data_IF_206594877858
#
_entry.id   IF_206594877858
#
_cell.length_a   1.000
_cell.length_b   1.000
_cell.length_c   1.000
_cell.angle_alpha   90.00
_cell.angle_beta   90.00
_cell.angle_gamma   90.00
#
_symmetry.space_group_name_H-M   'P 1'
#
loop_
_entity.id
_entity.type
_entity.pdbx_description
1 polymer ?
#
# COMPACT_ATOMS: atom_id res chain seq x y z
N UNK A 1 -26.97 -7.21 -30.26
CA UNK A 1 -28.32 -7.43 -29.43
C UNK A 1 -27.90 -8.24 -28.20
N UNK A 2 -27.35 -9.32 -28.26
CA UNK A 2 -26.83 -10.21 -27.22
C UNK A 2 -26.13 -10.31 -26.79
N UNK A 3 -25.10 -10.35 -26.90
CA UNK A 3 -23.28 -9.69 -26.44
C UNK A 3 -23.34 -8.79 -25.32
N UNK A 4 -23.98 -7.46 -26.20
CA UNK A 4 -24.13 -6.26 -25.46
C UNK A 4 -24.84 -6.45 -23.88
N UNK A 5 -26.09 -7.38 -24.24
CA UNK A 5 -27.29 -7.46 -23.05
C UNK A 5 -25.95 -8.55 -21.65
N UNK A 6 -25.41 -9.37 -22.22
CA UNK A 6 -24.91 -10.18 -21.57
C UNK A 6 -23.45 -9.14 -20.77
N UNK A 7 -22.70 -8.59 -21.65
CA UNK A 7 -21.63 -7.60 -20.71
C UNK A 7 -22.50 -6.81 -19.63
N UNK A 8 -23.92 -6.01 -19.98
CA UNK A 8 -24.34 -5.44 -19.12
C UNK A 8 -24.39 -6.21 -17.96
N UNK A 9 -25.21 -7.17 -17.92
CA UNK A 9 -25.56 -7.95 -16.93
C UNK A 9 -24.46 -8.40 -16.02
N UNK A 10 -23.19 -8.69 -16.89
CA UNK A 10 -22.08 -9.24 -16.09
C UNK A 10 -21.54 -8.00 -14.91
N UNK A 11 -21.69 -6.78 -15.36
CA UNK A 11 -21.07 -5.66 -14.56
C UNK A 11 -22.12 -5.35 -13.83
N UNK A 12 -23.39 -5.70 -14.36
CA UNK A 12 -24.33 -5.57 -12.58
C UNK A 12 -23.60 -6.65 -11.74
N UNK A 13 -23.98 -7.62 -12.12
CA UNK A 13 -23.55 -9.02 -10.76
C UNK A 13 -22.42 -8.36 -10.22
N UNK A 14 -21.33 -7.79 -10.70
CA UNK A 14 -19.58 -7.32 -10.32
C UNK A 14 -20.34 -6.50 -9.55
N UNK A 15 -20.58 -5.50 -9.69
CA UNK A 15 -20.92 -4.39 -8.80
C UNK A 15 -21.63 -4.73 -7.31
N UNK A 16 -23.24 -5.47 -7.93
CA UNK A 16 -23.48 -6.05 -6.62
C UNK A 16 -22.54 -7.12 -6.12
N UNK A 17 -21.93 -8.14 -6.29
CA UNK A 17 -21.19 -9.05 -5.52
C UNK A 17 -19.97 -8.24 -4.75
N UNK A 18 -19.40 -6.80 -5.78
CA UNK A 18 -18.40 -6.44 -4.80
C UNK A 18 -18.26 -5.35 -3.70
N UNK A 19 -19.55 -4.64 -4.42
CA UNK A 19 -20.72 -3.42 -3.39
C UNK A 19 -20.95 -4.18 -2.00
N UNK A 20 -21.33 -5.61 -2.13
CA UNK A 20 -21.75 -6.54 -1.36
C UNK A 20 -20.58 -6.04 -0.13
N UNK A 21 -19.60 -6.72 -0.17
CA UNK A 21 -18.60 -7.37 0.17
C UNK A 21 -17.73 -6.09 0.51
N UNK A 22 -17.66 -5.15 0.19
CA UNK A 22 -17.21 -3.47 0.49
C UNK A 22 -17.42 -3.13 1.40
N UNK A 23 -19.38 -3.48 1.72
CA UNK A 23 -19.96 -2.73 2.39
C UNK A 23 -19.57 -3.22 3.86
N UNK A 24 -20.14 -4.74 3.93
CA UNK A 24 -19.92 -5.43 4.92
C UNK A 24 -18.76 -5.26 5.57
N UNK A 25 -17.56 -5.03 5.14
CA UNK A 25 -16.00 -4.59 5.58
C UNK A 25 -15.97 -3.17 6.06
N UNK A 26 -16.52 -2.39 5.61
CA UNK A 26 -16.90 -1.25 6.05
C UNK A 26 -17.84 -1.39 7.29
N UNK A 27 -18.92 -1.92 7.32
CA UNK A 27 -19.77 -1.56 8.39
C UNK A 27 -19.12 -2.85 9.90
N UNK A 28 -17.96 -3.61 9.41
CA UNK A 28 -17.49 -4.21 10.49
C UNK A 28 -16.14 -3.72 10.82
N UNK A 29 -15.98 -2.88 10.13
CA UNK A 29 -14.62 -1.92 10.77
C UNK A 29 -14.80 -0.31 11.22
N UNK A 30 -16.48 -0.19 10.73
CA UNK A 30 -16.77 1.00 11.22
C UNK A 30 -16.74 1.78 12.65
N UNK A 31 -17.19 1.05 13.79
CA UNK A 31 -16.83 1.06 14.80
C UNK A 31 -17.83 2.85 15.50
N UNK A 32 -18.91 2.91 14.53
CA UNK A 32 -19.47 4.40 14.56
C UNK A 32 -18.93 5.13 14.19
N UNK A 33 -17.73 5.42 12.98
CA UNK A 33 -17.32 6.57 12.53
C UNK A 33 -18.17 6.70 11.30
N UNK A 34 -18.47 7.87 10.86
CA UNK A 34 -18.78 8.66 9.56
C UNK A 34 -17.64 8.52 8.61
N UNK A 35 -17.51 7.16 7.47
CA UNK A 35 -16.56 7.24 6.81
C UNK A 35 -17.45 8.24 5.45
N UNK A 36 -16.44 9.00 4.97
CA UNK A 36 -16.66 9.91 3.74
C UNK A 36 -16.66 8.02 2.39
N UNK A 37 -18.40 8.20 1.92
CA UNK A 37 -18.20 7.52 0.89
C UNK A 37 -17.00 7.56 -0.39
N UNK A 38 -16.15 6.42 -0.62
CA UNK A 38 -15.48 6.13 -1.84
C UNK A 38 -16.24 6.57 -3.03
N UNK A 39 -15.53 7.60 -4.00
CA UNK A 39 -16.26 7.99 -4.89
C UNK A 39 -15.99 6.15 -6.12
N UNK A 40 -17.09 6.40 -6.76
CA UNK A 40 -16.96 4.76 -7.65
C UNK A 40 -17.27 5.64 -9.38
N UNK A 41 -16.16 5.20 -9.97
CA UNK A 41 -15.77 5.09 -11.09
C UNK A 41 -16.88 4.34 -12.04
N UNK A 42 -17.10 4.28 -13.31
CA UNK A 42 -17.95 3.14 -13.98
C UNK A 42 -16.28 2.38 -14.85
N UNK A 43 -16.62 0.91 -15.31
CA UNK A 43 -15.62 0.94 -16.06
C UNK A 43 -15.08 0.90 -17.87
N UNK A 44 -16.03 2.05 -18.02
CA UNK A 44 -16.00 2.89 -19.38
C UNK A 44 -14.70 3.96 -18.85
N UNK A 45 -15.11 4.71 -17.64
CA UNK A 45 -14.80 5.65 -17.46
C UNK A 45 -12.42 5.24 -17.36
N UNK A 46 -12.51 4.22 -17.01
CA UNK A 46 -11.53 3.34 -16.26
C UNK A 46 -10.99 3.21 -17.54
N UNK A 47 -11.62 2.75 -18.86
CA UNK A 47 -10.67 2.17 -20.39
C UNK A 47 -10.32 3.05 -20.92
N UNK A 48 -11.49 4.33 -20.78
CA UNK A 48 -10.88 5.34 -21.73
C UNK A 48 -9.60 6.02 -21.00
N UNK A 49 -9.53 6.11 -19.27
CA UNK A 49 -8.42 7.00 -18.86
C UNK A 49 -7.18 5.86 -18.86
N UNK A 50 -6.83 4.59 -19.30
CA UNK A 50 -6.01 3.65 -19.51
C UNK A 50 -6.08 3.91 -20.76
N UNK A 51 -6.71 3.98 -21.87
CA UNK A 51 -6.58 4.30 -23.75
C UNK A 51 -7.01 2.45 -23.88
N UNK A 52 -7.84 1.92 -23.46
CA UNK A 52 -8.02 0.52 -23.66
C UNK A 52 -6.78 -0.48 -23.10
N UNK A 53 -6.60 0.02 -21.90
CA UNK A 53 -5.65 -0.69 -21.19
C UNK A 53 -3.89 -0.61 -22.12
N UNK A 54 -3.68 0.09 -22.61
CA UNK A 54 -2.36 0.13 -23.38
C UNK A 54 -1.00 0.25 -22.67
N UNK A 55 -0.35 -1.26 -23.20
CA UNK A 55 0.59 -1.52 -22.33
C UNK A 55 1.69 -0.59 -22.11
N UNK A 56 1.64 0.32 -23.38
CA UNK A 56 3.13 1.74 -22.78
C UNK A 56 2.42 2.27 -21.69
N UNK A 57 1.28 2.50 -21.16
CA UNK A 57 0.90 2.90 -20.37
C UNK A 57 1.27 2.32 -19.02
N UNK A 58 2.20 1.50 -19.03
CA UNK A 58 2.34 0.46 -17.88
C UNK A 58 3.70 1.08 -16.95
N UNK A 59 3.37 1.15 -15.55
CA UNK A 59 3.91 1.82 -14.69
C UNK A 59 4.93 0.40 -14.00
N UNK A 60 3.88 -0.67 -13.86
CA UNK A 60 4.57 -1.56 -13.07
C UNK A 60 4.02 -2.64 -13.28
N UNK A 61 4.12 -3.89 -13.11
CA UNK A 61 3.58 -5.02 -13.49
C UNK A 61 3.55 -6.43 -12.88
N UNK A 62 3.19 -6.99 -12.01
CA UNK A 62 3.65 -8.11 -11.04
C UNK A 62 2.28 -8.77 -10.66
N UNK A 63 1.96 -9.06 -9.29
CA UNK A 63 0.84 -9.14 -9.01
C UNK A 63 -0.07 -8.50 -9.09
N UNK A 64 -0.34 -7.04 -9.44
CA UNK A 64 -0.80 -6.06 -9.89
C UNK A 64 -0.25 -5.41 -10.92
N UNK A 65 -1.14 -4.77 -12.14
CA UNK A 65 -0.75 -4.35 -13.08
C UNK A 65 -1.25 -2.53 -12.70
N UNK A 66 -0.07 -1.61 -12.69
CA UNK A 66 -0.79 -0.12 -12.28
C UNK A 66 -0.41 0.61 -13.98
N UNK A 67 -1.47 1.06 -14.20
CA UNK A 67 -1.41 1.65 -16.01
C UNK A 67 -1.62 3.58 -15.07
N UNK A 68 -0.57 4.13 -16.28
CA UNK A 68 -0.64 5.59 -15.82
C UNK A 68 -2.07 5.98 -16.76
N UNK A 69 -2.34 7.01 -16.48
CA UNK A 69 -3.81 7.31 -17.03
C UNK A 69 -4.54 8.62 -16.87
N UNK A 70 -5.46 8.82 -17.43
CA UNK A 70 -6.09 10.76 -17.21
C UNK A 70 -7.37 10.10 -17.26
N UNK A 71 -7.92 10.94 -15.90
CA UNK A 71 -9.16 10.66 -15.22
C UNK A 71 -9.76 12.28 -15.25
N UNK A 72 -10.81 12.64 -15.41
CA UNK A 72 -11.06 14.16 -14.77
C UNK A 72 -10.06 15.43 -14.96
N UNK A 73 -9.01 15.52 -16.41
CA UNK A 73 -7.93 15.75 -16.48
C UNK A 73 -6.65 15.94 -15.48
N UNK A 74 -6.75 14.95 -14.84
CA UNK A 74 -5.92 14.83 -14.05
C UNK A 74 -5.08 13.71 -13.75
N UNK A 75 -3.40 13.70 -13.84
CA UNK A 75 -2.70 12.06 -13.88
C UNK A 75 -3.25 11.18 -13.06
N UNK A 76 -3.80 9.94 -13.16
CA UNK A 76 -3.74 9.04 -12.16
C UNK A 76 -3.04 7.42 -12.23
N UNK A 77 -2.78 7.38 -11.35
CA UNK A 77 -2.81 5.57 -11.28
C UNK A 77 -3.59 4.91 -11.00
N UNK A 78 -3.96 3.78 -11.91
CA UNK A 78 -4.99 2.67 -12.21
C UNK A 78 -4.23 1.40 -12.00
N UNK A 79 -4.79 0.91 -10.54
CA UNK A 79 -4.07 -0.66 -10.07
C UNK A 79 -5.18 -1.51 -10.99
N UNK A 80 -4.54 -2.68 -11.21
CA UNK A 80 -5.84 -3.44 -11.81
C UNK A 80 -5.37 -5.03 -11.53
N UNK A 81 -5.88 -6.01 -11.38
CA UNK A 81 -5.05 -7.34 -11.62
C UNK A 81 -4.15 -7.39 -13.01
N UNK A 82 -2.96 -8.46 -11.65
CA UNK A 82 -1.77 -8.41 -12.73
C UNK A 82 -1.85 -9.84 -13.08
N UNK A 83 -1.18 -10.14 -13.79
CA UNK A 83 -0.95 -11.03 -14.95
C UNK A 83 -0.30 -12.55 -14.43
N UNK A 84 0.31 -12.63 -12.89
CA UNK A 84 0.45 -13.38 -11.89
C UNK A 84 -0.97 -13.97 -11.15
N UNK A 85 -1.36 -15.31 -11.43
CA UNK A 85 -2.08 -15.76 -11.17
C UNK A 85 -2.26 -16.96 -9.62
N UNK A 86 -1.75 -15.43 -8.27
CA UNK A 86 -0.80 -15.98 -7.22
C UNK A 86 -2.07 -16.56 -6.53
N UNK A 87 -3.38 -16.10 -6.62
CA UNK A 87 -4.23 -16.06 -5.43
C UNK A 87 -5.54 -16.67 -6.27
N UNK A 88 -6.60 -16.92 -5.31
CA UNK A 88 -8.20 -17.11 -5.93
C UNK A 88 -8.71 -16.11 -5.98
N UNK A 89 -9.62 -16.11 -7.20
CA UNK A 89 -10.43 -14.94 -7.50
C UNK A 89 -10.86 -13.67 -6.25
N UNK A 90 -11.72 -15.19 -5.42
CA UNK A 90 -11.62 -14.20 -3.95
C UNK A 90 -10.73 -13.59 -3.39
N UNK A 91 -9.34 -14.09 -2.97
CA UNK A 91 -8.80 -13.63 -2.16
C UNK A 91 -8.09 -12.47 -2.92
N UNK A 92 -7.98 -12.41 -4.36
CA UNK A 92 -7.65 -11.31 -4.67
C UNK A 92 -8.82 -9.99 -4.81
N UNK A 93 -10.43 -10.24 -5.09
CA UNK A 93 -11.17 -9.13 -4.90
C UNK A 93 -11.15 -8.97 -3.31
N UNK A 94 -11.09 -9.66 -2.30
CA UNK A 94 -10.49 -9.77 -1.22
C UNK A 94 -8.91 -8.14 -0.90
N UNK A 95 -8.19 -8.53 -0.95
CA UNK A 95 -7.27 -8.35 -1.30
C UNK A 95 -7.25 -6.69 -2.31
N UNK A 96 -8.07 -6.18 -2.98
CA UNK A 96 -8.26 -4.91 -3.73
C UNK A 96 -9.72 -4.39 -2.88
N UNK A 97 -10.18 -4.83 -1.95
CA UNK A 97 -11.21 -4.21 -1.36
C UNK A 97 -11.27 -3.94 0.42
N UNK A 98 -9.94 -4.28 0.75
CA UNK A 98 -9.00 -4.46 1.98
C UNK A 98 -8.30 -2.87 1.53
N UNK A 99 -7.69 -2.57 0.82
CA UNK A 99 -6.92 -1.59 0.70
C UNK A 99 -8.24 -0.25 0.50
N UNK A 100 -9.20 -0.51 -0.50
CA UNK A 100 -10.61 0.95 -0.24
C UNK A 100 -10.88 0.80 1.05
N UNK A 101 -10.90 -0.08 1.91
CA UNK A 101 -11.19 -0.18 3.64
C UNK A 101 -10.47 0.78 4.18
N UNK A 102 -8.90 -0.21 4.60
CA UNK A 102 -8.01 0.33 5.31
C UNK A 102 -7.97 2.26 4.71
N UNK A 103 -7.95 2.73 3.50
CA UNK A 103 -7.43 4.08 3.08
C UNK A 103 -8.80 4.98 2.89
N UNK A 104 -9.96 4.43 3.41
CA UNK A 104 -10.91 4.86 3.96
C UNK A 104 -11.10 5.54 5.54
N UNK A 105 -10.25 4.69 6.13
CA UNK A 105 -10.27 4.74 7.36
C UNK A 105 -8.99 5.49 7.76
N UNK A 106 -7.69 4.94 7.01
CA UNK A 106 -6.62 6.04 7.28
C UNK A 106 -6.84 7.69 6.18
N UNK A 107 -6.69 8.54 6.93
CA UNK A 107 -6.45 9.40 6.48
C UNK A 107 -5.35 10.77 7.19
N UNK A 108 -4.32 10.51 6.33
CA UNK A 108 -2.73 10.92 6.67
C UNK A 108 -2.38 11.56 5.92
N UNK A 109 -1.67 12.61 6.23
CA UNK A 109 -0.59 13.36 5.33
C UNK A 109 0.58 12.57 4.37
N UNK A 110 0.51 11.77 5.34
CA UNK A 110 2.06 10.69 4.37
C UNK A 110 1.64 9.38 4.32
N UNK A 111 0.00 9.25 4.14
CA UNK A 111 -0.47 8.10 3.46
C UNK A 111 -0.99 8.44 2.31
N UNK A 112 -1.14 7.62 1.07
CA UNK A 112 -1.53 7.99 -0.40
C UNK A 112 -3.08 7.50 0.12
N UNK A 113 -4.18 8.93 -0.10
CA UNK A 113 -5.21 8.66 -0.25
C UNK A 113 -5.90 7.88 -1.46
N UNK A 114 -6.71 7.17 -1.55
CA UNK A 114 -7.27 6.41 -2.53
C UNK A 114 -8.43 7.57 -3.25
N UNK A 115 -8.43 8.04 -4.28
CA UNK A 115 -9.64 8.63 -5.15
C UNK A 115 -10.33 8.11 -5.64
N UNK A 116 -10.82 6.77 -6.01
CA UNK A 116 -12.00 5.44 -6.04
C UNK A 116 -11.59 4.55 -6.72
N UNK A 117 -12.74 4.15 -6.71
CA UNK A 117 -12.88 2.42 -7.52
C UNK A 117 -13.78 2.13 -8.46
N UNK A 118 -12.99 0.99 -8.98
CA UNK A 118 -14.69 0.76 -10.04
C UNK A 118 -15.32 -0.70 -9.56
N UNK A 119 -16.08 -0.98 -9.22
CA UNK A 119 -16.53 -2.20 -8.97
C UNK A 119 -17.43 -2.68 -10.08
N UNK A 120 -17.41 -2.71 -11.05
CA UNK A 120 -18.30 -3.34 -12.38
C UNK A 120 -17.37 -4.45 -13.17
N UNK A 121 -16.18 -4.54 -12.36
CA UNK A 121 -15.35 -5.66 -13.10
C UNK A 121 -14.78 -6.64 -12.06
N UNK A 122 -14.91 -7.99 -12.90
CA UNK A 122 -14.68 -9.07 -12.05
C UNK A 122 -13.76 -9.15 -10.71
N UNK A 123 -12.71 -8.39 -10.80
CA UNK A 123 -11.93 -7.84 -9.84
C UNK A 123 -11.79 -6.54 -9.95
N UNK A 124 -12.22 -5.53 -8.82
CA UNK A 124 -12.20 -4.44 -8.09
C UNK A 124 -10.95 -3.45 -8.89
N UNK A 125 -11.39 -2.23 -9.24
CA UNK A 125 -10.12 -0.97 -10.18
C UNK A 125 -10.11 0.05 -9.05
N UNK A 126 -8.88 0.01 -8.37
CA UNK A 126 -8.60 1.58 -7.56
C UNK A 126 -7.81 2.57 -8.51
N UNK A 127 -8.38 3.41 -8.09
CA UNK A 127 -7.85 4.97 -8.77
C UNK A 127 -6.86 5.57 -7.54
N UNK A 128 -6.05 6.04 -7.66
CA UNK A 128 -4.73 6.73 -6.77
C UNK A 128 -4.45 7.77 -7.51
N UNK A 129 -3.78 8.81 -6.81
CA UNK A 129 -3.28 10.30 -7.34
C UNK A 129 -2.17 9.40 -8.02
N UNK A 130 -0.95 10.39 -8.96
CA UNK A 130 -0.13 10.05 -9.53
C UNK A 130 1.46 10.21 -8.38
N UNK A 131 1.30 9.64 -7.84
CA UNK A 131 2.78 9.44 -7.07
C UNK A 131 2.87 8.30 -6.94
N UNK A 132 4.24 7.57 -6.93
CA UNK A 132 5.13 6.62 -6.63
C UNK A 132 4.19 5.57 -5.84
N UNK A 133 3.63 4.89 -6.51
CA UNK A 133 2.67 3.49 -6.35
C UNK A 133 3.31 2.17 -5.61
N UNK A 134 3.89 2.57 -4.56
CA UNK A 134 4.69 0.81 -4.33
C UNK A 134 3.47 0.22 -3.70
N UNK A 135 4.08 -1.35 -4.20
CA UNK A 135 2.79 -2.29 -4.15
C UNK A 135 2.37 -2.55 -2.17
N UNK A 136 2.22 -1.70 -1.97
CA UNK A 136 2.11 -1.80 -0.14
C UNK A 136 0.86 -3.18 -0.15
N UNK A 137 1.69 -4.09 0.50
CA UNK A 137 0.45 -5.44 0.98
C UNK A 137 -0.12 -4.75 2.12
N UNK A 138 -1.29 -4.85 2.61
CA UNK A 138 -1.80 -4.23 3.93
C UNK A 138 -2.74 -5.53 4.22
N UNK A 139 -2.27 -6.01 5.74
CA UNK A 139 -2.67 -6.92 6.12
C UNK A 139 -3.42 -6.49 7.69
N UNK A 140 -4.56 -6.63 8.23
CA UNK A 140 -4.93 -5.84 9.48
C UNK A 140 -5.09 -7.28 10.95
N UNK A 141 -4.30 -6.73 11.59
CA UNK A 141 -4.05 -7.79 12.61
C UNK A 141 -5.48 -7.20 13.38
N UNK A 142 -6.31 -8.56 13.91
CA UNK A 142 -7.48 -8.32 14.62
C UNK A 142 -7.21 -7.59 16.04
N UNK A 143 -7.89 -6.64 16.68
CA UNK A 143 -8.25 -6.34 17.84
C UNK A 143 -7.84 -7.35 18.95
N UNK A 144 -6.76 -7.30 19.75
CA UNK A 144 -6.34 -8.40 21.12
C UNK A 144 -5.41 -9.83 20.42
N UNK A 145 -5.42 -9.55 19.31
CA UNK A 145 -4.17 -10.57 18.67
C UNK A 145 -2.88 -9.78 18.48
N UNK A 146 -1.98 -10.37 18.50
CA UNK A 146 0.02 -9.80 18.64
C UNK A 146 0.06 -10.00 17.15
N UNK A 147 -0.58 -10.76 16.10
CA UNK A 147 -0.04 -11.26 14.47
C UNK A 147 -1.42 -11.49 14.06
N UNK A 148 -1.24 -11.96 12.56
CA UNK A 148 -1.69 -12.57 11.84
C UNK A 148 -1.21 -13.56 11.41
N UNK A 149 -1.83 -15.13 11.14
CA UNK A 149 -1.12 -16.34 10.65
C UNK A 149 -1.30 -16.32 9.15
N UNK A 150 -0.60 -16.01 8.64
CA UNK A 150 -0.37 -16.27 7.13
C UNK A 150 0.14 -17.70 6.39
N UNK A 151 -1.14 -17.88 5.03
CA UNK A 151 -1.24 -19.42 4.48
C UNK A 151 0.08 -19.50 3.68
N UNK A 152 0.90 -17.87 3.18
CA UNK A 152 1.99 -17.86 2.19
C UNK A 152 2.52 -16.56 2.76
N UNK A 153 3.78 -16.65 2.19
CA UNK A 153 4.68 -15.46 2.20
C UNK A 153 3.95 -14.17 1.32
N UNK A 154 4.22 -13.03 1.14
CA UNK A 154 3.12 -12.10 0.21
C UNK A 154 4.29 -10.81 0.69
N UNK A 155 4.91 -10.13 -0.08
CA UNK A 155 5.69 -9.20 -0.04
C UNK A 155 6.88 -9.17 -1.24
N UNK A 156 7.34 -7.93 -1.18
CA UNK A 156 8.36 -7.28 -2.26
C UNK A 156 9.54 -7.76 -1.78
N UNK A 157 10.77 -8.55 -2.56
CA UNK A 157 11.70 -9.40 -2.09
C UNK A 157 12.24 -8.21 -1.88
N UNK A 158 13.59 -8.69 -0.77
CA UNK A 158 14.46 -7.83 -0.26
C UNK A 158 13.63 -7.02 1.11
N UNK A 159 12.90 -6.64 0.82
CA UNK A 159 11.94 -5.98 2.08
C UNK A 159 11.03 -6.48 2.84
N UNK A 160 10.64 -8.11 2.23
CA UNK A 160 10.15 -9.42 3.22
C UNK A 160 11.08 -9.75 4.57
N UNK A 161 10.25 -9.13 5.56
CA UNK A 161 10.80 -9.89 7.00
C UNK A 161 10.94 -11.24 7.61
N UNK A 162 12.69 -11.61 7.59
CA UNK A 162 12.99 -12.72 7.15
C UNK A 162 12.46 -13.80 8.42
N UNK A 163 11.93 -13.71 9.74
CA UNK A 163 11.54 -13.84 10.62
C UNK A 163 9.42 -13.94 10.41
N UNK A 164 9.13 -13.50 9.66
CA UNK A 164 7.61 -13.51 8.59
C UNK A 164 8.01 -14.31 7.75
N UNK A 165 9.14 -14.51 6.91
CA UNK A 165 9.42 -16.02 6.16
C UNK A 165 9.68 -17.05 6.39
N UNK A 166 10.09 -17.10 7.59
CA UNK A 166 10.38 -18.74 8.71
C UNK A 166 9.13 -18.67 9.04
N UNK A 167 8.27 -17.93 9.82
CA UNK A 167 6.89 -18.53 10.65
C UNK A 167 5.68 -18.17 10.15
N UNK A 168 5.41 -17.37 9.03
CA UNK A 168 4.20 -17.13 8.22
C UNK A 168 3.61 -16.26 9.54
N UNK A 169 4.05 -15.95 10.25
CA UNK A 169 3.43 -14.54 11.07
C UNK A 169 3.59 -13.42 10.77
N UNK A 170 2.40 -12.52 10.36
CA UNK A 170 2.56 -10.85 10.06
C UNK A 170 2.23 -10.00 11.25
N UNK A 171 3.32 -9.60 11.70
CA UNK A 171 3.45 -8.47 13.15
C UNK A 171 3.72 -7.06 12.55
N UNK A 172 3.53 -6.16 13.66
CA UNK A 172 3.63 -4.94 13.38
C UNK A 172 5.21 -4.67 13.15
N UNK A 173 6.20 -5.51 13.93
CA UNK A 173 7.78 -5.90 13.80
C UNK A 173 8.41 -6.09 11.89
N UNK A 174 7.04 -6.82 11.05
CA UNK A 174 7.69 -7.24 9.75
C UNK A 174 7.54 -5.61 9.16
N UNK A 175 6.81 -4.35 9.43
CA UNK A 175 6.99 -3.27 8.33
C UNK A 175 8.24 -2.52 9.52
N UNK A 176 8.03 -2.60 10.31
CA UNK A 176 9.86 -2.30 11.14
C UNK A 176 11.11 -2.69 10.29
N UNK A 177 11.06 -4.04 9.99
CA UNK A 177 12.26 -4.83 9.13
C UNK A 177 12.25 -3.99 8.01
N UNK A 178 10.84 -4.01 6.78
CA UNK A 178 11.05 -3.64 5.64
C UNK A 178 11.21 -1.92 5.51
N UNK A 179 10.93 -1.16 6.32
CA UNK A 179 11.19 0.47 7.03
C UNK A 179 12.66 0.08 6.79
N UNK A 180 13.30 -0.23 7.90
CA UNK A 180 15.51 -0.44 8.21
C UNK A 180 15.78 -0.62 7.00
N UNK A 181 15.03 -1.75 6.23
CA UNK A 181 15.61 -2.19 4.62
C UNK A 181 15.63 -0.84 3.61
N UNK A 182 14.45 0.17 3.59
CA UNK A 182 14.56 1.62 3.07
C UNK A 182 15.29 2.33 3.66
N UNK A 183 15.60 2.42 5.30
CA UNK A 183 16.88 3.19 5.41
C UNK A 183 17.99 3.18 5.07
N UNK A 184 18.39 1.46 4.99
CA UNK A 184 19.68 1.35 4.31
C UNK A 184 19.75 1.48 2.75
N UNK A 185 18.60 1.52 2.60
CA UNK A 185 18.51 2.37 0.54
C UNK A 185 19.13 3.72 0.81
N UNK A 186 18.45 4.79 1.55
CA UNK A 186 18.50 5.99 1.43
C UNK A 186 20.28 5.78 2.14
N UNK A 187 20.95 5.83 2.95
CA UNK A 187 22.16 5.60 3.25
C UNK A 187 22.90 5.14 2.27
N UNK A 188 22.77 4.05 0.97
CA UNK A 188 23.11 4.39 0.03
C UNK A 188 23.63 4.75 -0.93
N UNK A 189 22.16 5.66 -1.17
CA UNK A 189 22.20 6.67 -1.85
C UNK A 189 22.66 8.31 -1.61
N UNK A 190 22.30 8.62 -0.03
CA UNK A 190 22.78 9.69 0.07
C UNK A 190 24.39 9.64 0.68
N UNK A 191 25.37 9.61 0.11
CA UNK A 191 26.31 10.01 0.69
C UNK A 191 26.80 11.53 0.79
N UNK A 192 26.62 12.36 1.12
CA UNK A 192 26.29 13.72 1.21
C UNK A 192 26.27 14.44 2.57
N UNK A 193 26.12 13.21 3.56
CA UNK A 193 25.84 13.64 5.06
C UNK A 193 27.34 14.09 5.66
N UNK A 194 27.29 14.28 7.20
CA UNK A 194 28.66 14.15 8.13
C UNK A 194 28.78 12.61 8.66
N UNK A 195 29.83 12.25 8.58
CA UNK A 195 30.30 10.95 9.41
C UNK A 195 29.24 10.81 10.67
N UNK A 196 29.05 11.41 11.30
CA UNK A 196 27.93 11.68 12.76
C UNK A 196 26.69 11.20 12.14
N UNK A 197 25.94 11.74 11.30
CA UNK A 197 24.37 11.57 10.81
C UNK A 197 24.59 10.73 10.44
N UNK A 198 25.26 10.04 9.22
CA UNK A 198 25.40 8.90 8.41
C UNK A 198 25.48 7.67 9.45
N UNK A 199 26.31 7.79 10.53
CA UNK A 199 26.81 6.50 11.76
C UNK A 199 25.36 6.29 12.44
N UNK A 200 24.05 8.24 13.15
CA UNK A 200 23.03 7.84 13.67
C UNK A 200 21.96 6.94 12.82
N UNK A 201 21.90 7.56 11.57
CA UNK A 201 21.07 6.64 10.68
C UNK A 201 21.23 5.39 10.42
N UNK A 202 22.79 4.82 10.28
CA UNK A 202 23.20 3.50 9.65
C UNK A 202 22.90 2.55 11.40
N UNK A 203 22.95 2.87 12.81
CA UNK A 203 22.49 2.47 13.67
C UNK A 203 21.16 2.51 14.16
N UNK A 204 20.24 3.32 13.44
CA UNK A 204 19.19 2.72 13.66
C UNK A 204 18.20 2.00 12.59
N UNK A 205 18.88 1.99 11.53
CA UNK A 205 18.80 1.40 10.24
C UNK A 205 19.50 -0.55 10.70
N UNK A 206 20.41 -0.35 11.42
CA UNK A 206 20.67 -1.93 11.59
C UNK A 206 19.96 -2.34 12.95
N UNK A 207 19.09 -1.90 13.89
CA UNK A 207 18.26 -2.14 14.92
C UNK A 207 17.22 -1.96 14.36
N UNK A 208 16.77 -1.95 13.41
CA UNK A 208 15.29 -1.98 12.75
C UNK A 208 15.34 -3.81 11.42
N UNK A 209 16.73 -3.82 11.00
CA UNK A 209 16.76 -5.24 10.28
C UNK A 209 17.18 -6.40 10.77
N UNK A 210 17.29 -6.12 12.43
CA UNK A 210 17.31 -7.31 13.37
C UNK A 210 16.58 -8.52 13.01
N UNK A 211 17.20 -9.75 12.91
CA UNK A 211 16.57 -10.68 12.50
C UNK A 211 15.21 -11.28 13.32
N UNK A 212 15.09 -10.90 14.77
CA UNK A 212 14.38 -11.40 15.42
C UNK A 212 13.61 -10.25 15.69
N UNK A 213 12.31 -10.10 15.76
CA UNK A 213 11.34 -8.62 15.64
C UNK A 213 11.26 -8.43 16.95
N UNK A 214 11.13 -9.17 18.09
CA UNK A 214 11.67 -8.72 19.60
C UNK A 214 12.77 -7.79 19.89
N UNK A 215 13.87 -7.66 18.94
CA UNK A 215 14.72 -7.14 19.11
C UNK A 215 14.92 -5.81 18.85
N UNK A 216 14.06 -5.65 17.89
CA UNK A 216 13.74 -4.57 17.04
C UNK A 216 13.04 -3.21 17.75
N UNK A 217 13.40 -1.97 17.83
CA UNK A 217 12.64 -1.28 17.90
C UNK A 217 11.37 -1.20 17.40
N UNK A 218 10.28 -0.41 18.32
CA UNK A 218 8.54 -0.11 17.39
C UNK A 218 8.89 0.84 16.50
N UNK A 219 8.13 0.92 15.19
CA UNK A 219 7.75 1.81 14.65
C UNK A 219 7.87 3.44 15.57
N UNK A 220 6.93 3.70 16.74
CA UNK A 220 6.79 4.72 17.46
C UNK A 220 8.28 5.36 17.85
N UNK A 221 9.68 4.52 18.11
CA UNK A 221 10.67 4.70 19.14
C UNK A 221 11.50 4.43 17.87
N UNK A 222 11.35 4.21 16.46
CA UNK A 222 12.01 4.62 15.25
C UNK A 222 11.59 5.96 14.86
N UNK A 223 10.64 6.43 14.71
CA UNK A 223 10.16 7.74 14.62
C UNK A 223 10.51 8.94 15.77
N UNK A 224 10.83 8.62 16.63
CA UNK A 224 10.90 9.80 17.67
C UNK A 224 12.46 9.88 17.71
N UNK A 225 13.32 9.15 17.27
CA UNK A 225 14.94 8.72 16.97
C UNK A 225 15.13 9.41 16.02
N UNK A 226 14.73 9.21 14.68
CA UNK A 226 14.39 10.02 13.30
C UNK A 226 14.21 11.38 13.54
N UNK A 227 12.99 12.00 14.65
CA UNK A 227 12.93 13.09 14.77
C UNK A 227 14.32 14.17 15.71
N UNK A 228 14.84 13.32 16.42
CA UNK A 228 15.74 13.64 17.25
C UNK A 228 16.99 13.86 16.04
N UNK A 229 17.57 12.63 15.45
CA UNK A 229 18.58 13.07 14.42
C UNK A 229 18.43 14.69 13.55
N UNK A 230 17.22 13.91 13.41
CA UNK A 230 16.67 15.67 12.13
C UNK A 230 16.67 17.01 12.87
N UNK A 231 16.47 16.96 14.03
CA UNK A 231 17.17 18.25 14.87
C UNK A 231 18.36 18.44 15.33
N UNK A 232 18.89 17.56 15.63
CA UNK A 232 20.57 17.93 15.75
C UNK A 232 21.36 18.10 14.46
N UNK A 233 20.41 17.46 13.16
CA UNK A 233 21.06 17.96 12.07
C UNK A 233 21.04 19.53 11.82
N UNK A 234 19.63 19.79 11.97
CA UNK A 234 18.99 21.30 11.88
C UNK A 234 19.81 22.41 12.95
N UNK A 235 20.43 21.99 13.78
CA UNK A 235 20.87 22.46 14.82
C UNK A 235 22.11 23.39 14.91
N UNK A 236 22.87 22.05 14.06
CA UNK A 236 24.48 22.30 13.25
C UNK A 236 24.63 23.23 12.66
N UNK A 237 23.10 23.41 11.10
CA UNK A 237 22.95 24.11 10.45
C UNK A 237 23.13 25.57 10.85
N UNK A 238 22.32 25.71 11.32
CA UNK A 238 21.85 27.22 12.09
C UNK A 238 23.12 27.48 13.02
N UNK A 239 23.90 26.95 13.64
CA UNK A 239 25.04 27.25 14.51
C UNK A 239 26.82 27.51 13.41
N UNK A 240 26.05 27.16 12.56
CA UNK A 240 27.72 27.02 11.63
C UNK A 240 27.49 28.71 10.67
N UNK A 241 26.59 29.18 10.64
CA UNK A 241 26.33 30.52 9.79
C UNK A 241 27.00 31.92 10.95
N UNK A 242 27.38 31.91 12.25
CA UNK A 242 27.76 33.06 12.67
C UNK A 242 29.41 33.55 12.47
#
# INVERSE_FOLDING_TARGET
MEKARQVFKAKEEYFIRNGAILLEKQISCNQGRDIEPIRVFSAKDIQQATNNYDPNLICWSEIVTVYKGILDDRQVAIKVKGPLNLWSIEKTIDFFLNEVTIKQLISHKNVVRLYGCCLETEIPILRHPMHFVSCIVAVSIAPGEDYFQGNSVVGTFGYVDPEYQETLRVTEKCDVYSFGVILVEFLTVLSQGSKEDIQAFAELAMRCIKKKGYERPTMREVTLELRRIQHLIRSKQNNGSG
#
